data_IF_632717578682
#
_entry.id   IF_632717578682
#
_cell.length_a   1.000
_cell.length_b   1.000
_cell.length_c   1.000
_cell.angle_alpha   90.00
_cell.angle_beta   90.00
_cell.angle_gamma   90.00
#
_symmetry.space_group_name_H-M   'P 1'
#
loop_
_entity.id
_entity.type
_entity.pdbx_description
1 polymer ?
#
# COMPACT_ATOMS: atom_id res chain seq x y z
N UNK A 1 44.45 -9.76 -28.88
CA UNK A 1 43.77 -11.11 -28.36
C UNK A 1 43.37 -11.11 -27.17
N UNK A 2 44.50 -11.08 -25.91
CA UNK A 2 43.51 -11.54 -24.49
C UNK A 2 42.66 -10.09 -24.50
N UNK A 3 43.48 -9.15 -24.83
CA UNK A 3 42.97 -7.69 -24.13
C UNK A 3 41.39 -7.56 -24.70
N UNK A 4 41.50 -7.93 -26.19
CA UNK A 4 40.01 -8.22 -27.02
C UNK A 4 39.18 -8.78 -25.81
N UNK A 5 39.51 -9.80 -25.86
CA UNK A 5 38.58 -11.06 -24.92
C UNK A 5 38.09 -10.73 -23.57
N UNK A 6 38.91 -10.20 -22.56
CA UNK A 6 38.71 -9.16 -21.68
C UNK A 6 37.75 -8.40 -21.80
N UNK A 7 38.09 -7.51 -22.51
CA UNK A 7 37.03 -6.01 -23.29
C UNK A 7 35.45 -7.13 -23.35
N UNK A 8 35.29 -8.03 -24.28
CA UNK A 8 33.99 -8.68 -24.57
C UNK A 8 33.81 -8.92 -23.50
N UNK A 9 34.45 -9.87 -22.36
CA UNK A 9 33.89 -10.14 -21.59
C UNK A 9 33.50 -9.37 -20.25
N UNK A 10 33.26 -8.01 -19.99
CA UNK A 10 33.35 -7.01 -19.66
C UNK A 10 31.92 -6.36 -19.72
N UNK A 11 32.29 -6.08 -20.60
CA UNK A 11 30.79 -5.64 -22.12
C UNK A 11 29.72 -6.14 -21.71
N UNK A 12 30.01 -8.31 -21.91
CA UNK A 12 28.58 -8.84 -21.37
C UNK A 12 28.02 -9.16 -20.16
N UNK A 13 29.34 -8.72 -18.93
CA UNK A 13 28.72 -8.96 -17.67
C UNK A 13 28.05 -7.34 -17.13
N UNK A 14 28.39 -6.54 -17.75
CA UNK A 14 27.57 -4.86 -17.39
C UNK A 14 26.59 -5.21 -18.24
N UNK A 15 26.35 -5.75 -19.66
CA UNK A 15 24.56 -5.75 -20.08
C UNK A 15 24.11 -6.63 -19.53
N UNK A 16 24.69 -8.03 -18.83
CA UNK A 16 23.29 -8.78 -17.99
C UNK A 16 23.37 -7.77 -16.47
N UNK A 17 24.37 -7.28 -15.87
CA UNK A 17 23.73 -6.13 -14.65
C UNK A 17 22.55 -5.07 -14.88
N UNK A 18 22.96 -4.67 -16.28
CA UNK A 18 21.96 -3.47 -16.70
C UNK A 18 20.32 -4.12 -17.25
N UNK A 19 20.20 -5.42 -17.82
CA UNK A 19 19.17 -6.64 -17.79
C UNK A 19 18.77 -6.59 -16.67
N UNK A 20 19.25 -6.84 -16.03
CA UNK A 20 18.64 -7.68 -14.78
C UNK A 20 18.45 -6.40 -13.84
N UNK A 21 18.55 -5.37 -13.62
CA UNK A 21 18.69 -4.05 -12.66
C UNK A 21 17.28 -3.32 -13.91
N UNK A 22 16.89 -3.65 -15.09
CA UNK A 22 15.86 -3.02 -15.62
C UNK A 22 14.75 -4.12 -15.06
N UNK A 23 14.61 -5.19 -15.31
CA UNK A 23 13.68 -6.65 -14.78
C UNK A 23 13.17 -6.38 -13.40
N UNK A 24 14.11 -5.59 -12.78
CA UNK A 24 13.65 -5.59 -11.12
C UNK A 24 12.95 -4.17 -10.65
N UNK A 25 13.70 -3.12 -11.47
CA UNK A 25 12.76 -2.13 -11.73
C UNK A 25 11.49 -1.90 -12.47
N UNK A 26 11.62 -3.06 -13.39
CA UNK A 26 10.03 -3.05 -14.26
C UNK A 26 9.26 -4.15 -13.32
N UNK A 27 9.52 -4.87 -12.58
CA UNK A 27 8.54 -5.61 -11.58
C UNK A 27 8.47 -5.05 -9.81
N UNK A 28 9.08 -4.22 -9.49
CA UNK A 28 9.02 -3.34 -8.31
C UNK A 28 8.32 -2.35 -9.19
N UNK A 29 8.06 -1.51 -10.45
CA UNK A 29 6.92 -0.61 -10.71
C UNK A 29 5.95 -1.09 -11.05
N UNK A 30 5.75 -2.15 -11.54
CA UNK A 30 3.98 -3.05 -11.73
C UNK A 30 3.37 -3.52 -10.29
N UNK A 31 4.41 -3.49 -9.06
CA UNK A 31 4.20 -3.66 -7.51
C UNK A 31 3.43 -2.91 -6.96
N UNK A 32 3.71 -1.61 -7.85
CA UNK A 32 3.60 -0.01 -7.17
C UNK A 32 1.84 0.23 -7.03
N UNK A 33 1.44 -0.43 -8.33
CA UNK A 33 0.18 -0.40 -8.91
C UNK A 33 -0.37 -1.31 -9.06
N UNK A 34 -1.24 -2.25 -7.77
CA UNK A 34 -2.48 -3.14 -7.72
C UNK A 34 -3.35 -3.03 -8.17
N UNK A 35 -3.90 -3.47 -8.68
CA UNK A 35 -5.50 -4.26 -8.84
C UNK A 35 -5.96 -5.27 -7.83
N UNK A 36 -6.90 -5.28 -7.14
CA UNK A 36 -7.68 -6.74 -6.56
C UNK A 36 -7.20 -7.81 -7.20
N UNK A 37 -7.26 -8.31 -8.67
CA UNK A 37 -6.68 -9.20 -9.21
C UNK A 37 -5.75 -9.64 -8.96
N UNK A 38 -4.51 -8.60 -9.22
CA UNK A 38 -2.87 -8.87 -9.01
C UNK A 38 -2.49 -8.90 -7.39
N UNK A 39 -3.37 -8.00 -6.96
CA UNK A 39 -2.82 -8.42 -5.61
C UNK A 39 -3.18 -9.50 -5.01
N UNK A 40 -4.40 -10.42 -5.31
CA UNK A 40 -4.85 -11.58 -4.70
C UNK A 40 -3.82 -12.75 -5.37
N UNK A 41 -3.53 -12.23 -6.91
CA UNK A 41 -2.45 -13.40 -7.57
C UNK A 41 -0.75 -13.45 -7.30
N UNK A 42 -0.42 -12.39 -6.31
CA UNK A 42 0.46 -11.93 -5.74
C UNK A 42 0.84 -12.22 -4.45
N UNK A 43 -0.23 -12.20 -3.50
CA UNK A 43 0.26 -11.49 -1.68
C UNK A 43 -1.09 -12.34 -0.92
N UNK A 44 -2.27 -13.10 -1.96
CA UNK A 44 -3.54 -13.87 -1.17
C UNK A 44 -4.05 -12.75 -0.57
N UNK A 45 -4.12 -11.27 -0.76
CA UNK A 45 -4.71 -10.07 0.20
C UNK A 45 -5.19 -9.30 -1.09
N UNK A 46 -6.41 -8.84 -0.24
CA UNK A 46 -7.24 -7.68 -1.18
C UNK A 46 -6.46 -6.47 -1.29
N UNK A 47 -5.20 -6.14 -1.34
CA UNK A 47 -4.56 -4.51 -1.90
C UNK A 47 -5.60 -3.76 -3.13
N UNK A 48 -5.23 -2.87 -2.79
CA UNK A 48 -5.95 -1.61 -4.12
C UNK A 48 -4.97 -0.77 -3.98
N UNK A 49 -4.27 -0.16 -4.99
CA UNK A 49 -3.50 0.95 -5.24
C UNK A 49 -4.30 2.64 -5.56
N UNK A 50 -4.33 2.94 -4.39
CA UNK A 50 -5.40 4.27 -4.31
C UNK A 50 -4.60 5.22 -4.56
N UNK A 51 -4.66 6.84 -5.14
CA UNK A 51 -4.08 7.86 -5.25
C UNK A 51 -4.47 8.90 -4.28
N UNK A 52 -3.10 9.93 -3.72
CA UNK A 52 -3.52 10.66 -3.28
C UNK A 52 -2.37 12.01 -3.34
N UNK A 53 -3.12 13.04 -4.29
CA UNK A 53 -1.77 14.19 -4.88
C UNK A 53 -1.39 13.49 -6.12
N UNK A 54 -1.84 12.67 -6.71
CA UNK A 54 -1.17 12.20 -7.70
C UNK A 54 0.12 11.12 -7.43
N UNK A 55 0.51 10.86 -5.90
CA UNK A 55 0.95 9.90 -5.44
C UNK A 55 0.25 8.57 -5.35
N UNK A 56 1.11 7.15 -5.51
CA UNK A 56 0.58 6.00 -5.03
C UNK A 56 0.36 5.09 -3.81
N UNK A 57 -0.64 4.81 -3.43
CA UNK A 57 -0.09 4.18 -1.70
C UNK A 57 -1.20 3.22 -1.95
N UNK A 58 -0.65 2.04 -1.68
CA UNK A 58 -1.06 0.43 -1.04
C UNK A 58 -1.96 0.14 -0.17
N UNK A 59 -3.43 0.21 0.04
CA UNK A 59 -3.93 -0.31 1.35
C UNK A 59 -4.43 -1.37 1.27
N UNK A 60 -4.71 -2.19 2.53
CA UNK A 60 -5.00 -3.26 2.14
C UNK A 60 -6.51 -3.01 2.90
N UNK A 61 -7.51 -4.17 2.32
CA UNK A 61 -9.31 -4.24 2.19
C UNK A 61 -9.29 -4.69 3.35
N UNK A 62 -9.48 -4.53 4.59
CA UNK A 62 -9.79 -5.34 5.58
C UNK A 62 -10.75 -5.23 6.49
N UNK A 63 -12.28 -6.02 5.82
CA UNK A 63 -13.21 -5.98 6.92
C UNK A 63 -13.22 -6.21 8.15
N UNK A 64 -12.42 -6.96 8.70
CA UNK A 64 -12.27 -7.63 10.19
C UNK A 64 -11.52 -6.02 11.21
N UNK A 65 -11.23 -5.22 10.43
CA UNK A 65 -10.65 -3.83 11.09
C UNK A 65 -11.95 -2.61 11.02
N UNK A 66 -12.34 -2.30 12.29
CA UNK A 66 -13.39 -1.55 12.28
C UNK A 66 -12.98 -0.17 11.99
N UNK A 67 -11.74 -0.03 11.84
CA UNK A 67 -11.51 1.63 11.21
C UNK A 67 -10.76 1.56 10.37
N UNK A 68 -10.58 2.40 9.89
CA UNK A 68 -9.38 3.03 8.77
C UNK A 68 -7.80 3.59 9.29
N UNK A 69 -7.05 3.10 8.79
CA UNK A 69 -5.26 2.72 9.63
C UNK A 69 -4.27 3.18 8.48
N UNK A 70 -3.63 4.53 8.83
CA UNK A 70 -2.33 4.95 8.27
C UNK A 70 -1.10 4.40 8.78
N UNK A 71 -0.19 4.21 7.79
CA UNK A 71 1.01 3.56 8.67
C UNK A 71 1.61 5.24 8.67
N UNK A 72 2.53 5.60 10.22
CA UNK A 72 2.78 6.62 10.21
C UNK A 72 4.12 7.16 9.73
N UNK A 73 4.42 5.86 9.10
CA UNK A 73 5.92 5.79 8.19
C UNK A 73 5.69 6.65 7.08
N UNK A 74 4.50 7.06 6.45
CA UNK A 74 4.41 7.33 5.02
C UNK A 74 3.55 8.82 5.18
N UNK A 75 3.16 9.73 6.48
CA UNK A 75 2.50 10.65 6.64
C UNK A 75 3.04 11.78 5.82
N UNK A 76 4.15 12.06 6.12
CA UNK A 76 5.31 12.83 4.97
C UNK A 76 5.32 13.20 3.72
N UNK A 77 4.44 11.99 3.15
CA UNK A 77 4.03 11.30 1.69
C UNK A 77 2.51 11.89 1.59
N UNK A 78 1.92 11.40 2.54
CA UNK A 78 -0.09 11.72 1.87
C UNK A 78 -0.15 13.31 2.41
N UNK A 79 -0.64 13.20 1.11
CA UNK A 79 -1.49 15.04 1.63
C UNK A 79 -2.74 14.76 2.59
N UNK A 80 -2.66 15.35 3.67
CA UNK A 80 -3.45 14.82 4.72
C UNK A 80 -3.67 16.30 5.50
N UNK A 81 -5.16 16.35 5.88
CA UNK A 81 -5.46 16.46 6.99
C UNK A 81 -5.56 16.51 8.58
N UNK A 82 -4.40 17.42 9.60
CA UNK A 82 -4.31 16.44 10.77
C UNK A 82 -5.98 16.65 11.67
N UNK A 83 -6.57 15.60 12.05
CA UNK A 83 -7.93 16.13 13.07
C UNK A 83 -7.36 16.34 14.59
N UNK A 84 -8.49 17.10 14.79
CA UNK A 84 -7.87 17.81 16.16
C UNK A 84 -8.29 16.82 17.49
N UNK A 85 -8.81 15.72 16.91
CA UNK A 85 -9.68 14.54 18.46
C UNK A 85 -8.42 13.72 18.43
N UNK A 86 -7.49 13.57 19.46
CA UNK A 86 -6.69 13.00 20.27
C UNK A 86 -7.68 11.88 20.86
N UNK A 87 -8.21 10.59 20.03
CA UNK A 87 -9.00 9.52 20.44
C UNK A 87 -7.89 9.05 21.44
N UNK A 88 -8.19 7.81 22.18
CA UNK A 88 -7.26 7.44 23.92
C UNK A 88 -7.49 5.81 23.18
N UNK A 89 -6.85 4.93 22.72
CA UNK A 89 -7.09 3.34 22.45
C UNK A 89 -6.66 2.91 23.79
N UNK A 90 -7.69 2.18 24.22
CA UNK A 90 -7.06 0.91 25.39
C UNK A 90 -5.84 -0.16 24.93
N UNK A 91 -4.84 0.00 25.20
CA UNK A 91 -3.62 -1.10 24.79
C UNK A 91 -4.35 -2.37 25.54
N UNK A 92 -3.69 -3.76 24.79
CA UNK A 92 -3.87 -4.66 25.16
C UNK A 92 -3.49 -5.17 27.21
N UNK A 93 -2.81 -4.31 27.42
CA UNK A 93 -2.26 -3.88 28.67
C UNK A 93 -3.38 -3.10 29.34
N UNK A 94 -4.41 -2.63 29.23
CA UNK A 94 -5.66 -2.13 29.66
C UNK A 94 -4.53 -0.06 29.89
N UNK A 95 -3.45 0.43 29.30
CA UNK A 95 -3.19 1.55 29.37
C UNK A 95 -3.63 2.32 27.87
N UNK A 96 -3.82 3.68 28.61
CA UNK A 96 -4.42 4.86 27.46
C UNK A 96 -3.33 4.89 26.46
N UNK A 97 -3.24 4.91 25.36
CA UNK A 97 -2.77 5.07 24.51
C UNK A 97 -2.63 6.79 23.63
N UNK A 98 -2.71 7.64 23.58
CA UNK A 98 -2.63 8.71 22.70
C UNK A 98 -2.86 8.38 21.00
N UNK A 99 -3.63 8.40 20.37
CA UNK A 99 -4.04 8.01 19.27
C UNK A 99 -4.16 9.45 18.51
N UNK A 100 -3.27 9.86 17.14
CA UNK A 100 -3.45 10.29 16.35
C UNK A 100 -4.73 10.20 15.29
N UNK A 101 -5.37 11.14 14.55
CA UNK A 101 -6.10 11.15 12.96
C UNK A 101 -5.60 11.80 12.32
N UNK A 102 -5.87 11.66 11.38
CA UNK A 102 -6.05 12.15 10.03
C UNK A 102 -6.75 12.00 8.95
N UNK A 103 -7.40 12.83 8.44
CA UNK A 103 -8.41 12.87 7.39
C UNK A 103 -7.49 12.75 5.79
N UNK A 104 -7.87 11.74 4.83
CA UNK A 104 -7.11 12.53 3.43
C UNK A 104 -8.34 12.11 2.30
N UNK A 105 -7.94 12.34 1.21
CA UNK A 105 -8.55 11.86 0.03
C UNK A 105 -7.86 10.85 -0.52
N UNK A 106 -8.27 9.91 -0.91
CA UNK A 106 -7.91 8.67 -1.74
C UNK A 106 -8.93 8.94 -3.13
N UNK A 107 -7.90 8.71 -4.52
CA UNK A 107 -8.63 8.93 -5.53
C UNK A 107 -8.07 7.47 -6.10
N UNK A 108 -9.47 6.74 -6.83
CA UNK A 108 -9.70 5.39 -7.29
C UNK A 108 -10.84 5.44 -9.03
N UNK A 109 -9.82 4.61 -10.37
CA UNK A 109 -10.99 4.67 -11.01
C UNK A 109 -12.16 6.06 -11.38
N UNK A 110 -11.53 7.17 -11.39
CA UNK A 110 -12.39 8.42 -10.87
C UNK A 110 -13.13 8.31 -9.81
N UNK A 111 -13.29 8.01 -9.07
CA UNK A 111 -13.99 7.83 -7.42
C UNK A 111 -12.97 8.68 -6.81
N UNK A 112 -13.45 9.32 -5.97
CA UNK A 112 -12.98 10.25 -4.19
C UNK A 112 -13.55 9.73 -3.54
N UNK A 113 -12.56 9.42 -2.45
CA UNK A 113 -12.87 8.70 -1.11
C UNK A 113 -12.15 9.75 -0.12
N UNK A 114 -13.40 10.51 0.95
CA UNK A 114 -11.79 10.96 1.70
C UNK A 114 -12.75 10.35 3.20
N UNK A 115 -11.59 9.76 3.90
CA UNK A 115 -11.52 8.88 4.31
C UNK A 115 -11.07 9.56 6.17
N UNK A 116 -11.30 9.29 7.06
CA UNK A 116 -10.47 9.55 8.69
C UNK A 116 -9.75 8.34 8.53
N UNK A 117 -8.56 7.99 8.89
CA UNK A 117 -7.43 7.21 9.49
C UNK A 117 -6.99 7.26 10.58
N UNK A 118 -6.71 6.59 11.42
CA UNK A 118 -6.05 6.43 12.69
C UNK A 118 -4.75 6.32 12.32
N UNK A 119 -3.97 7.08 12.93
CA UNK A 119 -1.68 6.60 13.02
C UNK A 119 -1.32 6.16 13.65
N UNK A 120 -0.75 4.89 13.03
CA UNK A 120 -0.09 3.85 13.76
C UNK A 120 1.31 3.51 13.19
N UNK A 121 2.02 3.26 13.76
CA UNK A 121 3.15 2.58 13.22
C UNK A 121 2.69 1.28 12.97
N UNK A 122 3.00 0.44 11.86
CA UNK A 122 2.77 -0.88 11.08
C UNK A 122 3.89 -1.36 10.53
N UNK A 123 5.17 -0.54 10.95
CA UNK A 123 6.26 -1.15 10.10
C UNK A 123 6.88 -2.82 10.42
N UNK A 124 6.28 -3.53 12.08
CA UNK A 124 6.50 -4.59 11.99
C UNK A 124 5.26 -5.66 11.14
N UNK A 125 4.17 -5.30 11.26
CA UNK A 125 3.03 -6.06 10.75
C UNK A 125 3.55 -5.58 9.32
N UNK A 126 3.88 -4.41 8.32
CA UNK A 126 3.55 -4.35 7.27
C UNK A 126 5.34 -4.98 6.69
N UNK A 127 6.12 -5.16 7.26
CA UNK A 127 7.60 -5.51 7.40
C UNK A 127 7.73 -7.04 6.27
N UNK A 128 7.00 -7.72 7.28
CA UNK A 128 6.73 -9.31 6.77
C UNK A 128 6.19 -9.42 5.04
N UNK A 129 4.83 -8.42 5.07
CA UNK A 129 4.21 -8.63 3.91
C UNK A 129 5.37 -8.37 2.61
N UNK A 130 6.56 -7.29 3.34
CA UNK A 130 7.20 -6.55 2.30
C UNK A 130 8.54 -7.47 2.02
N UNK A 131 8.90 -7.89 2.79
CA UNK A 131 9.79 -8.83 2.57
C UNK A 131 9.49 -10.05 2.07
N UNK A 132 8.60 -10.62 2.23
CA UNK A 132 7.85 -12.07 1.25
C UNK A 132 7.62 -11.86 0.19
N UNK A 133 7.05 -10.46 -0.31
CA UNK A 133 6.10 -10.22 -1.72
C UNK A 133 6.92 -9.24 -2.68
N UNK A 134 7.76 -8.03 -1.76
CA UNK A 134 7.90 -6.92 -2.08
C UNK A 134 6.95 -5.80 -2.30
N UNK A 135 6.12 -6.01 -1.55
CA UNK A 135 4.59 -5.17 -1.95
C UNK A 135 5.02 -3.88 -0.21
N UNK A 136 4.62 -3.22 -0.78
CA UNK A 136 4.90 -2.14 0.84
C UNK A 136 3.31 -1.68 0.70
N UNK A 137 2.41 -2.32 2.10
CA UNK A 137 1.69 -1.36 1.81
C UNK A 137 1.52 -0.16 2.79
N UNK A 138 1.00 0.76 3.03
CA UNK A 138 0.42 2.02 3.43
C UNK A 138 0.15 2.23 4.23
N UNK A 139 -1.38 1.21 4.91
CA UNK A 139 -2.40 1.54 5.36
C UNK A 139 -3.43 0.45 4.89
N UNK A 140 -4.93 0.72 5.96
CA UNK A 140 -5.61 -0.68 5.93
C UNK A 140 -6.86 0.60 5.90
N UNK A 141 -7.79 -0.13 5.21
CA UNK A 141 -9.14 0.23 5.02
C UNK A 141 -10.29 0.05 5.54
N UNK A 142 -10.91 0.18 7.02
CA UNK A 142 -11.47 -0.60 7.64
C UNK A 142 -12.82 -0.70 7.19
N UNK A 143 -13.95 -1.59 7.84
CA UNK A 143 -15.65 -2.25 7.73
C UNK A 143 -16.51 -0.49 7.84
N UNK A 144 -15.51 0.36 8.61
CA UNK A 144 -16.29 1.95 8.16
C UNK A 144 -16.08 2.50 7.07
N UNK A 145 -15.06 1.79 5.90
CA UNK A 145 -15.37 2.43 5.04
C UNK A 145 -16.07 1.94 3.97
N UNK A 146 -16.18 0.61 3.80
CA UNK A 146 -16.81 -0.45 3.31
C UNK A 146 -18.10 0.17 3.31
N UNK A 147 -18.87 0.62 4.93
CA UNK A 147 -20.01 0.90 4.76
C UNK A 147 -20.21 2.10 4.30
N UNK A 148 -19.43 3.00 4.49
CA UNK A 148 -19.76 4.49 4.46
C UNK A 148 -19.77 4.87 2.85
N UNK A 149 -19.18 3.89 1.76
CA UNK A 149 -18.73 4.29 0.16
C UNK A 149 -19.81 3.09 -0.62
N UNK A 150 -20.31 1.93 0.86
CA UNK A 150 -20.94 0.99 -0.32
C UNK A 150 -20.28 -0.08 -0.88
N UNK A 151 -19.01 -0.15 -0.48
CA UNK A 151 -17.73 -0.83 -1.10
C UNK A 151 -17.65 -1.87 -0.91
N UNK A 152 -17.82 -2.92 -2.31
CA UNK A 152 -17.56 -4.11 -2.55
C UNK A 152 -16.95 -5.10 -3.01
N UNK A 153 -16.28 -5.97 -1.99
CA UNK A 153 -15.34 -6.89 -2.44
C UNK A 153 -16.10 -8.03 -3.33
N UNK A 154 -15.71 -8.32 -4.63
CA UNK A 154 -16.03 -9.55 -5.15
C UNK A 154 -14.97 -10.29 -5.17
N UNK A 155 -15.07 -11.22 -4.78
CA UNK A 155 -13.59 -12.69 -4.60
C UNK A 155 -14.13 -13.17 -5.70
N UNK A 156 -15.04 -13.45 -6.24
CA UNK A 156 -15.20 -14.15 -7.49
C UNK A 156 -14.85 -13.31 -8.90
N UNK A 157 -15.13 -12.38 -9.00
CA UNK A 157 -14.58 -11.54 -10.02
C UNK A 157 -12.97 -10.61 -10.08
N UNK A 158 -12.40 -11.03 -8.80
CA UNK A 158 -11.21 -10.59 -8.00
C UNK A 158 -11.97 -8.86 -8.58
N UNK A 159 -12.72 -8.47 -8.48
CA UNK A 159 -12.83 -6.90 -8.75
C UNK A 159 -13.61 -6.00 -7.14
N UNK A 160 -13.04 -4.53 -7.08
CA UNK A 160 -13.65 -3.93 -5.70
C UNK A 160 -14.06 -2.68 -5.92
N UNK A 161 -14.95 -2.10 -5.71
CA UNK A 161 -15.68 -1.07 -6.22
C UNK A 161 -16.75 -0.34 -5.50
N UNK A 162 -17.27 1.01 -6.02
CA UNK A 162 -18.53 1.72 -5.05
C UNK A 162 -19.83 1.17 -5.42
N UNK A 163 -20.78 0.63 -5.11
CA UNK A 163 -22.12 0.68 -5.19
C UNK A 163 -22.83 2.18 -5.12
N UNK A 164 -22.84 2.62 -6.09
CA UNK A 164 -23.83 3.86 -6.29
C UNK A 164 -24.94 3.95 -6.42
#
# INVERSE_FOLDING_TARGET
MVLEIVGILLAVIILAVIINGAEDYCKQSKRVNMSFKEAMDLVDLPVITFYNNGKKFNFLLDTGATISIVDSNILDSLTCEKLKDVGTVFGVEGNKVPVSYVRAQLDYKGENYKEDFQVLDMSNAFGNIKEESGVTLSGILGSQFFHKYQYVLDFKELIAYSKK
#
